data_IF_460041537363
#
_entry.id   IF_460041537363
#
_cell.length_a   1.000
_cell.length_b   1.000
_cell.length_c   1.000
_cell.angle_alpha   90.00
_cell.angle_beta   90.00
_cell.angle_gamma   90.00
#
_symmetry.space_group_name_H-M   'P 1'
#
loop_
_entity.id
_entity.type
_entity.pdbx_description
1 polymer ?
#
# COMPACT_ATOMS: atom_id res chain seq x y z
N UNK A 1 24.13 -26.30 -10.76
CA UNK A 1 22.72 -27.66 -10.09
C UNK A 1 22.00 -26.61 -9.36
N UNK A 2 21.15 -26.69 -10.17
CA UNK A 2 19.62 -25.68 -10.19
C UNK A 2 19.28 -26.24 -9.03
N UNK A 3 18.73 -26.20 -7.50
CA UNK A 3 17.80 -26.78 -6.77
C UNK A 3 16.70 -25.90 -7.31
N UNK A 4 15.73 -26.89 -7.74
CA UNK A 4 13.96 -26.38 -7.97
C UNK A 4 13.45 -26.71 -6.54
N UNK A 5 13.55 -24.90 -5.66
CA UNK A 5 12.63 -25.17 -4.47
C UNK A 5 11.14 -25.80 -5.09
N UNK A 6 11.00 -27.17 -4.75
CA UNK A 6 9.38 -27.18 -4.41
C UNK A 6 8.92 -26.93 -3.60
N UNK A 7 7.83 -26.02 -3.92
CA UNK A 7 6.94 -25.23 -3.57
C UNK A 7 5.86 -26.25 -3.34
N UNK A 8 6.00 -26.70 -1.63
CA UNK A 8 4.49 -27.58 -0.88
C UNK A 8 3.71 -26.71 -1.23
N UNK A 9 2.63 -27.23 -1.74
CA UNK A 9 1.40 -26.90 -2.05
C UNK A 9 0.94 -27.24 -0.66
N UNK A 10 0.73 -26.12 0.05
CA UNK A 10 0.16 -26.54 1.42
C UNK A 10 -1.41 -27.27 0.83
N UNK A 11 -2.25 -28.33 2.09
CA UNK A 11 -3.05 -28.84 1.86
C UNK A 11 -4.55 -27.85 1.82
N UNK A 12 -4.51 -26.78 1.67
CA UNK A 12 -5.56 -25.95 1.54
C UNK A 12 -6.27 -25.55 0.14
N UNK A 13 -7.11 -25.77 -0.05
CA UNK A 13 -7.71 -25.92 -1.53
C UNK A 13 -7.93 -24.07 -1.77
N UNK A 14 -7.57 -23.35 -1.08
CA UNK A 14 -7.54 -22.07 -1.64
C UNK A 14 -6.61 -21.32 -0.75
N UNK A 15 -5.95 -20.11 -1.77
CA UNK A 15 -4.86 -19.30 -1.72
C UNK A 15 -5.27 -18.34 -0.28
N UNK A 16 -4.55 -18.15 0.54
CA UNK A 16 -5.23 -17.52 1.55
C UNK A 16 -4.28 -15.62 1.80
N UNK A 17 -5.19 -14.78 1.81
CA UNK A 17 -4.56 -13.59 1.45
C UNK A 17 -4.32 -12.85 2.84
N UNK A 18 -3.48 -12.36 3.89
CA UNK A 18 -3.77 -11.17 4.84
C UNK A 18 -3.38 -9.93 4.18
N UNK A 19 -4.51 -9.24 4.39
CA UNK A 19 -4.77 -7.90 4.27
C UNK A 19 -4.43 -7.10 5.56
N UNK A 20 -3.43 -6.06 5.80
CA UNK A 20 -2.98 -5.04 7.07
C UNK A 20 -3.57 -3.84 7.07
N UNK A 21 -4.52 -3.20 8.23
CA UNK A 21 -4.20 -2.18 8.37
C UNK A 21 -4.37 -1.47 9.46
N UNK A 22 -3.40 -0.30 9.61
CA UNK A 22 -2.66 0.43 10.08
C UNK A 22 -3.67 1.48 10.46
N UNK A 23 -4.09 1.89 11.68
CA UNK A 23 -4.77 2.91 12.42
C UNK A 23 -4.48 3.71 13.15
N UNK A 24 -4.60 4.86 13.23
CA UNK A 24 -4.60 6.03 14.49
C UNK A 24 -5.58 7.31 14.26
N UNK A 25 -6.33 6.74 15.27
CA UNK A 25 -7.13 8.33 14.99
C UNK A 25 -7.76 8.50 14.26
N UNK A 26 -8.26 7.06 13.09
CA UNK A 26 -9.21 7.69 11.79
C UNK A 26 -10.15 7.13 11.59
N UNK A 27 -11.33 6.95 13.01
CA UNK A 27 -12.87 6.76 12.82
C UNK A 27 -13.80 7.18 12.11
N UNK A 28 -13.08 8.89 11.28
CA UNK A 28 -14.15 8.95 10.10
C UNK A 28 -14.12 7.88 8.99
N UNK A 29 -12.70 7.61 8.33
CA UNK A 29 -12.76 6.50 7.29
C UNK A 29 -12.82 5.10 7.73
N UNK A 30 -12.23 4.48 8.51
CA UNK A 30 -11.94 3.21 8.98
C UNK A 30 -13.03 2.54 8.53
N UNK A 31 -14.27 2.78 8.98
CA UNK A 31 -15.07 1.54 8.35
C UNK A 31 -15.55 1.33 7.42
N UNK A 32 -15.10 2.10 6.75
CA UNK A 32 -15.14 2.15 5.17
C UNK A 32 -14.43 1.15 4.57
N UNK A 33 -13.31 1.38 5.05
CA UNK A 33 -11.94 0.44 4.95
C UNK A 33 -12.18 -1.04 5.54
N UNK A 34 -12.34 -1.16 6.37
CA UNK A 34 -12.64 -2.94 6.60
C UNK A 34 -13.75 -2.43 5.84
N UNK A 35 -15.40 -2.39 5.39
CA UNK A 35 -16.08 -2.69 4.42
C UNK A 35 -16.09 -3.17 3.21
N UNK A 36 -15.03 -2.01 2.36
CA UNK A 36 -14.41 -3.13 1.30
C UNK A 36 -13.36 -4.15 0.87
N UNK A 37 -12.89 -4.29 2.56
CA UNK A 37 -12.05 -5.52 2.73
C UNK A 37 -12.82 -6.74 3.17
N UNK A 38 -13.75 -6.69 3.67
CA UNK A 38 -14.60 -7.82 4.24
C UNK A 38 -15.58 -7.61 3.55
N UNK A 39 -16.17 -7.14 2.19
CA UNK A 39 -17.20 -7.56 1.12
C UNK A 39 -16.34 -8.12 0.07
N UNK A 40 -14.88 -8.38 -0.01
CA UNK A 40 -14.68 -9.11 -1.18
C UNK A 40 -15.06 -10.26 -0.89
N UNK A 41 -15.26 -10.91 -2.24
CA UNK A 41 -15.75 -12.31 -2.81
C UNK A 41 -15.14 -12.85 -3.51
N UNK A 42 -14.55 -14.07 -3.88
CA UNK A 42 -13.44 -15.35 -4.53
C UNK A 42 -13.60 -16.18 -4.06
N UNK A 43 -12.84 -16.99 -4.66
CA UNK A 43 -12.17 -18.75 -4.28
C UNK A 43 -10.59 -17.79 -3.28
N UNK A 44 -10.98 -17.66 -2.21
CA UNK A 44 -9.69 -17.06 -1.38
C UNK A 44 -9.88 -16.83 0.04
N UNK A 45 -9.18 -17.57 1.06
CA UNK A 45 -8.86 -17.25 2.87
C UNK A 45 -8.90 -16.47 2.36
N UNK A 46 -9.71 -15.34 3.50
CA UNK A 46 -9.10 -13.86 3.76
C UNK A 46 -9.00 -13.41 5.45
N UNK A 47 -7.36 -13.26 5.50
CA UNK A 47 -7.28 -12.77 7.09
C UNK A 47 -7.02 -11.20 6.82
N UNK A 48 -7.76 -10.92 7.68
CA UNK A 48 -8.10 -9.10 8.03
C UNK A 48 -7.40 -9.05 9.73
N UNK A 49 -6.16 -7.84 9.29
CA UNK A 49 -5.26 -7.72 10.38
C UNK A 49 -5.63 -6.03 10.15
N UNK A 50 -5.97 -5.65 11.99
CA UNK A 50 -5.70 -4.21 11.93
C UNK A 50 -4.79 -3.99 13.65
N UNK A 51 -3.84 -3.18 13.05
CA UNK A 51 -3.47 -2.49 13.91
C UNK A 51 -3.27 -1.17 14.18
N UNK A 52 -4.25 -1.10 15.71
CA UNK A 52 -4.40 0.46 16.01
C UNK A 52 -3.41 0.82 16.99
N UNK A 53 -2.56 2.04 16.69
CA UNK A 53 -1.33 2.68 17.59
C UNK A 53 -2.08 3.17 18.92
N UNK A 54 -3.12 2.89 19.53
CA UNK A 54 -3.72 3.46 20.71
C UNK A 54 -4.59 4.57 20.43
N UNK A 55 -5.37 4.11 19.53
CA UNK A 55 -6.42 5.57 19.20
C UNK A 55 -7.41 5.98 20.44
N UNK A 56 -7.88 6.89 20.34
CA UNK A 56 -8.60 8.25 21.67
C UNK A 56 -10.05 8.74 21.14
N UNK A 57 -10.21 8.20 19.58
CA UNK A 57 -11.69 8.11 18.88
C UNK A 57 -12.05 7.00 18.97
N UNK A 58 -13.23 6.89 18.43
CA UNK A 58 -14.06 5.53 18.25
C UNK A 58 -13.46 4.43 17.46
N UNK A 59 -11.98 4.81 16.89
CA UNK A 59 -11.69 3.46 16.05
C UNK A 59 -11.74 2.08 16.64
N UNK A 60 -11.34 2.41 18.25
CA UNK A 60 -11.58 1.01 18.58
C UNK A 60 -12.54 0.38 18.71
N UNK A 61 -13.56 1.26 19.23
CA UNK A 61 -15.36 0.65 19.11
C UNK A 61 -15.89 -0.13 17.16
N UNK A 62 -15.28 0.91 16.58
CA UNK A 62 -15.38 0.11 14.94
C UNK A 62 -14.90 -1.06 15.18
N UNK A 63 -13.56 -1.38 15.86
CA UNK A 63 -12.71 -2.53 14.78
C UNK A 63 -13.71 -3.49 15.91
N UNK A 64 -13.79 -3.44 17.22
CA UNK A 64 -14.33 -4.60 17.79
C UNK A 64 -15.53 -4.72 17.95
N UNK A 65 -16.62 -4.14 16.88
CA UNK A 65 -17.72 -4.03 16.60
C UNK A 65 -17.30 -5.08 15.32
N UNK A 66 -16.56 -4.76 14.20
CA UNK A 66 -16.39 -5.87 12.78
C UNK A 66 -15.72 -7.16 13.52
N UNK A 67 -14.72 -7.45 14.59
CA UNK A 67 -14.21 -8.35 15.01
C UNK A 67 -15.94 -9.23 15.42
N UNK A 68 -16.59 -9.33 16.34
CA UNK A 68 -17.74 -9.68 16.43
C UNK A 68 -18.79 -10.04 15.64
N UNK A 69 -18.63 -9.15 14.03
CA UNK A 69 -19.72 -9.49 13.30
C UNK A 69 -18.80 -10.94 12.60
N UNK A 70 -17.89 -10.66 12.45
CA UNK A 70 -16.85 -11.86 11.62
C UNK A 70 -16.96 -12.93 12.91
N UNK A 71 -16.97 -12.95 13.85
CA UNK A 71 -17.37 -14.44 14.77
C UNK A 71 -18.80 -14.75 14.87
N UNK A 72 -19.64 -13.45 15.04
CA UNK A 72 -20.98 -14.26 14.21
C UNK A 72 -21.15 -14.62 12.82
N UNK A 73 -20.69 -15.30 12.10
CA UNK A 73 -20.22 -15.63 10.73
C UNK A 73 -21.30 -14.93 9.58
N UNK A 74 -21.25 -13.06 10.05
CA UNK A 74 -21.73 -12.49 9.32
C UNK A 74 -21.22 -12.29 7.77
N UNK A 75 -20.02 -12.23 8.05
CA UNK A 75 -18.64 -12.00 6.35
C UNK A 75 -18.26 -13.35 6.36
N UNK A 76 -19.20 -14.16 6.22
CA UNK A 76 -18.50 -15.53 5.61
C UNK A 76 -17.57 -16.09 6.38
N UNK A 77 -16.97 -17.73 6.28
CA UNK A 77 -16.36 -19.03 7.31
C UNK A 77 -15.15 -18.53 6.52
N UNK A 78 -14.68 -18.32 5.79
CA UNK A 78 -13.74 -17.82 5.32
C UNK A 78 -12.89 -16.50 5.32
N UNK A 79 -13.23 -15.78 6.30
CA UNK A 79 -12.91 -14.73 6.83
C UNK A 79 -12.39 -14.61 8.06
N UNK A 80 -11.24 -14.31 8.82
CA UNK A 80 -10.64 -14.02 10.03
C UNK A 80 -10.09 -12.89 9.99
N UNK A 81 -10.82 -12.31 11.02
CA UNK A 81 -10.28 -11.04 12.03
C UNK A 81 -9.22 -11.08 12.82
N UNK A 82 -8.55 -10.18 13.43
CA UNK A 82 -7.42 -10.02 14.02
C UNK A 82 -7.34 -8.34 14.30
N UNK A 83 -6.98 -8.40 15.56
CA UNK A 83 -6.50 -6.96 16.00
C UNK A 83 -5.54 -6.59 17.18
N UNK A 84 -4.73 -5.63 17.36
CA UNK A 84 -4.17 -5.24 17.82
C UNK A 84 -3.83 -3.87 18.29
N UNK A 85 -4.62 -3.26 19.29
CA UNK A 85 -4.41 -1.96 19.76
C UNK A 85 -3.50 -1.72 20.82
N UNK A 86 -2.41 -1.29 20.93
CA UNK A 86 -1.07 -0.83 21.37
C UNK A 86 -0.58 0.44 21.22
N UNK A 87 0.07 0.82 21.65
CA UNK A 87 1.30 2.40 21.35
C UNK A 87 2.16 1.82 20.30
N UNK A 88 2.15 2.48 19.22
CA UNK A 88 3.72 1.91 18.01
C UNK A 88 4.19 3.68 18.13
N UNK A 89 4.54 3.32 17.22
CA UNK A 89 6.47 4.11 16.86
C UNK A 89 6.24 4.54 15.65
N UNK A 90 4.66 4.76 15.02
CA UNK A 90 4.67 5.35 13.88
C UNK A 90 4.26 4.21 12.82
N UNK A 91 3.64 4.71 11.81
CA UNK A 91 2.54 4.09 10.69
C UNK A 91 3.71 2.79 10.51
N UNK A 92 5.36 2.87 10.11
CA UNK A 92 5.55 1.50 9.78
C UNK A 92 6.35 0.29 10.79
N UNK A 93 5.77 1.12 12.42
CA UNK A 93 6.08 0.15 13.52
C UNK A 93 4.21 -0.68 13.22
N UNK A 94 3.37 0.26 13.24
CA UNK A 94 2.37 -0.36 13.31
C UNK A 94 2.06 -2.00 11.93
N UNK A 95 2.48 -0.72 10.67
CA UNK A 95 2.60 -2.24 9.50
C UNK A 95 2.67 -3.01 9.63
N UNK A 96 4.50 -3.13 10.22
CA UNK A 96 5.21 -4.40 10.14
C UNK A 96 4.60 -5.26 11.66
N UNK A 97 4.03 -4.84 12.93
CA UNK A 97 3.00 -5.93 13.76
C UNK A 97 2.41 -6.50 13.05
N UNK A 98 1.61 -5.73 11.99
CA UNK A 98 0.64 -6.40 11.03
C UNK A 98 1.19 -7.85 10.67
N UNK A 99 2.26 -7.24 9.43
CA UNK A 99 2.94 -8.56 8.19
C UNK A 99 3.48 -9.07 9.33
N UNK A 100 3.83 -9.14 11.14
CA UNK A 100 4.09 -10.45 12.08
C UNK A 100 3.38 -11.21 11.98
N UNK A 101 1.95 -10.79 12.13
CA UNK A 101 0.79 -11.68 12.41
C UNK A 101 0.33 -12.08 11.06
N UNK A 102 0.72 -11.74 10.14
CA UNK A 102 -0.03 -12.32 8.46
C UNK A 102 0.75 -13.25 8.72
N UNK A 103 -0.21 -14.56 7.87
CA UNK A 103 0.05 -16.53 7.59
C UNK A 103 -0.57 -16.71 6.41
N UNK A 104 -1.20 -15.51 5.66
CA UNK A 104 -1.28 -15.77 4.34
C UNK A 104 -0.17 -15.55 3.34
N UNK A 105 -0.68 -16.27 2.19
CA UNK A 105 0.21 -17.04 1.10
C UNK A 105 0.49 -15.29 0.50
N UNK A 106 -0.46 -14.52 0.05
CA UNK A 106 -0.42 -13.60 -0.35
C UNK A 106 -0.74 -12.36 0.72
N UNK A 107 0.11 -11.12 0.86
CA UNK A 107 -0.01 -9.61 1.74
C UNK A 107 -0.10 -8.78 0.80
N UNK A 108 -0.72 -7.50 1.72
CA UNK A 108 -0.80 -6.85 1.49
C UNK A 108 -1.06 -5.90 2.55
N UNK A 109 -0.61 -4.66 2.38
CA UNK A 109 -1.45 -3.78 3.42
C UNK A 109 -2.24 -2.21 2.95
N UNK A 110 -3.08 -1.82 3.29
CA UNK A 110 -4.11 -0.78 3.27
C UNK A 110 -4.54 0.43 4.59
N UNK A 111 -4.26 1.32 4.01
CA UNK A 111 -4.27 1.95 4.76
C UNK A 111 -5.76 2.33 5.28
N UNK A 112 -6.40 3.11 7.17
CA UNK A 112 -7.30 3.28 7.16
C UNK A 112 -8.54 4.11 6.49
N UNK A 113 -8.20 4.69 5.68
CA UNK A 113 -8.27 5.69 5.01
C UNK A 113 -8.67 5.21 3.68
N UNK A 114 -7.64 4.49 2.77
CA UNK A 114 -8.25 3.77 1.45
C UNK A 114 -9.14 2.28 1.58
N UNK A 115 -9.10 2.33 0.26
CA UNK A 115 -10.57 0.99 -0.22
C UNK A 115 -10.17 0.56 -1.37
N UNK A 116 -10.26 -0.91 -1.34
CA UNK A 116 -10.47 -1.71 -2.54
C UNK A 116 -11.70 -1.58 -3.06
N UNK A 117 -11.13 -1.91 -4.55
CA UNK A 117 -12.57 -2.06 -5.40
C UNK A 117 -12.79 -2.84 -5.44
N UNK A 118 -14.45 -3.24 -5.86
CA UNK A 118 -15.33 -4.30 -5.71
C UNK A 118 -14.72 -5.64 -6.96
N UNK A 119 -13.90 -6.80 -6.26
CA UNK A 119 -13.26 -7.84 -6.76
C UNK A 119 -11.71 -7.67 -6.89
N UNK A 120 -11.69 -6.74 -6.39
CA UNK A 120 -9.88 -6.78 -6.30
C UNK A 120 -9.28 -7.93 -5.85
N UNK A 121 -9.07 -8.76 -4.54
CA UNK A 121 -8.96 -9.86 -3.93
C UNK A 121 -8.86 -10.86 -5.12
N UNK A 122 -10.15 -11.28 -5.63
CA UNK A 122 -10.48 -12.17 -6.37
C UNK A 122 -9.47 -11.91 -7.99
N UNK A 123 -8.87 -10.77 -8.15
CA UNK A 123 -8.37 -10.18 -9.40
C UNK A 123 -6.81 -10.74 -9.30
N UNK A 124 -6.46 -10.00 -8.08
CA UNK A 124 -5.37 -10.37 -7.45
C UNK A 124 -4.76 -12.09 -7.14
N UNK A 125 -5.71 -12.56 -6.42
CA UNK A 125 -5.67 -14.35 -6.21
C UNK A 125 -5.33 -15.06 -7.58
N UNK A 126 -6.33 -14.67 -8.55
CA UNK A 126 -6.25 -15.14 -10.14
C UNK A 126 -5.32 -15.08 -10.49
N UNK A 127 -4.80 -13.83 -10.38
CA UNK A 127 -3.40 -13.16 -10.99
C UNK A 127 -2.35 -14.22 -10.64
N UNK A 128 -1.88 -14.19 -9.06
CA UNK A 128 -1.12 -14.91 -8.43
C UNK A 128 -1.32 -16.61 -8.87
N UNK A 129 -2.56 -17.36 -9.02
CA UNK A 129 -2.45 -18.35 -9.42
C UNK A 129 -2.29 -18.82 -10.72
N UNK A 130 -2.38 -17.90 -11.82
CA UNK A 130 -1.88 -17.81 -13.07
C UNK A 130 -0.66 -17.93 -13.33
N UNK A 131 -0.37 -17.08 -12.35
CA UNK A 131 1.53 -16.50 -12.17
C UNK A 131 2.36 -16.96 -11.30
N UNK A 132 2.50 -18.15 -11.45
CA UNK A 132 3.16 -18.99 -9.53
C UNK A 132 4.90 -18.31 -9.51
N UNK A 133 5.24 -18.05 -10.67
CA UNK A 133 6.63 -16.78 -10.72
C UNK A 133 6.24 -15.98 -10.15
N UNK A 134 5.54 -15.24 -10.30
CA UNK A 134 5.35 -13.63 -10.12
C UNK A 134 4.75 -13.87 -8.46
N UNK A 135 6.15 -12.77 -7.68
CA UNK A 135 6.25 -12.94 -6.35
C UNK A 135 5.70 -11.38 -6.11
N UNK A 136 5.40 -10.37 -6.83
CA UNK A 136 4.62 -9.18 -6.39
C UNK A 136 4.08 -8.63 -7.69
N UNK A 137 3.35 -8.10 -7.28
CA UNK A 137 2.42 -6.68 -8.38
C UNK A 137 1.71 -5.92 -8.31
N UNK A 138 1.58 -4.72 -9.07
CA UNK A 138 0.92 -3.51 -8.57
C UNK A 138 -0.39 -3.60 -9.57
N UNK A 139 -1.64 -2.90 -9.25
CA UNK A 139 -2.61 -2.58 -9.78
C UNK A 139 -2.85 -0.68 -10.51
N UNK A 140 -4.05 -0.69 -11.19
CA UNK A 140 -4.30 0.94 -10.69
C UNK A 140 -4.68 1.05 -9.77
N UNK A 141 -5.10 2.42 -9.59
CA UNK A 141 -5.54 3.27 -8.13
C UNK A 141 -6.03 4.52 -8.46
N UNK A 142 -7.37 4.71 -8.45
CA UNK A 142 -7.90 5.96 -8.22
C UNK A 142 -7.63 6.61 -6.92
N UNK A 143 -7.48 8.20 -7.34
CA UNK A 143 -7.58 9.23 -6.29
C UNK A 143 -9.40 9.54 -6.06
N UNK A 144 -9.77 9.64 -4.65
CA UNK A 144 -10.53 10.17 -4.69
C UNK A 144 -10.30 10.80 -3.25
N UNK A 145 -11.55 12.43 -3.15
CA UNK A 145 -11.93 12.84 -1.68
C UNK A 145 -12.36 12.20 -0.91
N UNK A 146 -13.09 13.11 0.01
CA UNK A 146 -13.30 12.54 1.35
C UNK A 146 -14.98 12.17 1.42
N UNK A 147 -15.77 12.55 -0.18
CA UNK A 147 -17.12 12.04 -0.45
C UNK A 147 -16.82 10.61 -1.77
N UNK A 148 -15.96 9.81 -1.65
CA UNK A 148 -15.49 8.84 -2.88
C UNK A 148 -15.81 9.17 -3.95
N UNK A 149 -15.68 10.52 -4.39
CA UNK A 149 -15.98 11.00 -5.79
C UNK A 149 -14.10 11.00 -6.31
N UNK A 150 -13.88 10.07 -7.35
CA UNK A 150 -12.99 10.34 -8.02
C UNK A 150 -12.28 12.00 -8.57
N UNK A 151 -11.04 12.14 -8.30
CA UNK A 151 -10.45 13.59 -8.37
C UNK A 151 -9.05 13.25 -9.01
N UNK A 152 -8.15 14.60 -9.35
CA UNK A 152 -6.90 14.41 -10.14
C UNK A 152 -6.66 12.89 -11.47
N UNK A 153 -7.83 12.76 -11.97
CA UNK A 153 -8.23 11.83 -12.72
C UNK A 153 -6.51 11.99 -13.78
N UNK A 154 -6.48 13.10 -14.21
CA UNK A 154 -5.31 13.13 -14.97
C UNK A 154 -3.46 12.82 -14.20
N UNK A 155 -3.76 12.60 -12.78
CA UNK A 155 -2.39 12.03 -11.71
C UNK A 155 -2.88 11.05 -11.71
N UNK A 156 -3.49 10.18 -11.97
CA UNK A 156 -4.01 8.81 -12.22
C UNK A 156 -3.98 8.17 -13.60
N UNK A 157 -4.27 9.09 -14.68
CA UNK A 157 -4.05 8.37 -16.10
C UNK A 157 -2.24 8.42 -16.29
N UNK A 158 -1.23 9.31 -16.02
CA UNK A 158 0.32 9.98 -15.58
C UNK A 158 0.58 8.75 -14.80
N UNK A 159 -0.15 8.33 -13.77
CA UNK A 159 1.05 7.09 -12.96
C UNK A 159 0.37 5.72 -13.63
N UNK A 160 -0.78 5.63 -14.33
CA UNK A 160 -0.46 4.28 -14.76
C UNK A 160 -0.07 4.07 -16.20
N UNK A 161 0.19 5.17 -17.06
CA UNK A 161 1.24 5.43 -17.95
C UNK A 161 2.56 4.65 -17.98
N UNK A 162 3.12 5.25 -16.85
CA UNK A 162 4.87 5.20 -16.23
C UNK A 162 4.88 4.25 -15.51
N UNK A 163 3.56 3.27 -14.94
CA UNK A 163 3.80 1.87 -14.16
C UNK A 163 3.93 0.68 -15.78
N UNK A 164 3.27 1.06 -17.14
CA UNK A 164 3.53 0.40 -18.37
C UNK A 164 4.91 0.15 -18.48
N UNK A 165 5.65 1.14 -18.04
CA UNK A 165 7.30 0.87 -18.08
C UNK A 165 7.91 1.12 -16.91
N UNK A 166 7.59 0.50 -16.54
CA UNK A 166 8.20 0.47 -14.97
C UNK A 166 9.76 -0.23 -14.81
N UNK A 167 10.43 0.38 -13.89
CA UNK A 167 11.70 0.04 -13.59
C UNK A 167 12.48 0.43 -12.50
N UNK A 168 13.12 -0.01 -11.73
CA UNK A 168 13.80 0.32 -10.38
C UNK A 168 14.58 1.75 -10.54
N UNK A 169 15.20 2.11 -11.95
CA UNK A 169 15.59 2.96 -11.96
C UNK A 169 14.45 4.72 -12.17
N UNK A 170 13.41 3.87 -12.99
CA UNK A 170 11.93 4.84 -12.90
C UNK A 170 11.69 4.80 -11.14
N UNK A 171 11.42 3.97 -10.50
CA UNK A 171 11.02 4.04 -9.22
C UNK A 171 11.73 5.11 -7.98
N UNK A 172 13.06 4.51 -8.55
CA UNK A 172 14.13 5.61 -7.72
C UNK A 172 14.61 7.44 -7.65
N UNK A 173 13.47 6.74 -9.47
CA UNK A 173 13.53 8.87 -9.63
C UNK A 173 12.14 9.27 -9.58
N UNK A 174 11.03 8.27 -9.75
CA UNK A 174 10.14 9.01 -9.03
C UNK A 174 8.82 7.56 -9.20
N UNK A 175 8.61 7.69 -7.87
CA UNK A 175 7.63 6.34 -7.68
C UNK A 175 6.11 6.60 -8.36
N UNK A 176 5.82 5.64 -9.24
CA UNK A 176 4.53 5.67 -9.66
C UNK A 176 3.60 4.71 -9.13
N UNK A 177 3.91 4.25 -8.30
CA UNK A 177 3.09 2.59 -7.52
C UNK A 177 2.07 3.43 -6.35
N UNK A 178 0.75 3.00 -6.57
CA UNK A 178 0.50 3.51 -5.60
C UNK A 178 0.21 2.01 -4.38
N UNK A 179 1.07 2.69 -3.31
CA UNK A 179 0.82 1.57 -2.06
C UNK A 179 -0.52 1.28 -2.33
N UNK A 180 -2.13 1.42 -2.01
CA UNK A 180 -3.07 0.66 -1.64
C UNK A 180 -3.36 -0.53 -2.77
N UNK A 181 -2.76 -0.37 -3.79
CA UNK A 181 -3.26 -1.55 -5.11
C UNK A 181 -2.04 -2.58 -5.16
N UNK A 182 -0.86 -2.85 -3.92
CA UNK A 182 0.34 -3.29 -3.94
C UNK A 182 -0.04 -4.17 -3.31
N UNK A 183 0.84 -5.67 -3.87
CA UNK A 183 0.52 -7.18 -3.15
C UNK A 183 2.22 -8.03 -3.58
N UNK A 184 2.08 -8.60 -2.38
CA UNK A 184 3.33 -9.70 -2.77
C UNK A 184 3.18 -11.31 -1.89
N UNK A 185 3.58 -12.01 -2.49
CA UNK A 185 3.98 -13.45 -1.79
C UNK A 185 4.47 -13.30 -0.58
N UNK A 186 4.70 -13.95 0.65
CA UNK A 186 4.89 -13.79 1.82
C UNK A 186 5.92 -14.04 1.87
N UNK A 187 6.61 -15.22 0.65
CA UNK A 187 8.05 -15.51 0.68
C UNK A 187 8.99 -14.72 -0.01
N UNK A 188 8.08 -13.79 -0.43
CA UNK A 188 9.59 -12.75 -0.62
C UNK A 188 9.35 -11.60 0.47
N UNK A 189 8.51 -11.24 1.34
CA UNK A 189 8.58 -10.67 2.44
C UNK A 189 9.36 -11.31 3.54
N UNK A 190 9.31 -13.00 3.67
CA UNK A 190 10.52 -13.75 4.25
C UNK A 190 11.87 -13.76 4.06
N UNK A 191 12.10 -12.79 2.65
CA UNK A 191 13.78 -12.81 1.93
C UNK A 191 14.00 -11.62 2.61
N UNK A 192 12.85 -10.20 1.81
CA UNK A 192 13.72 -9.29 2.16
C UNK A 192 13.30 -8.32 3.27
N UNK A 193 12.17 -9.08 4.25
CA UNK A 193 12.26 -8.66 5.92
C UNK A 193 11.05 -7.72 5.88
N UNK A 194 10.73 -6.73 6.75
CA UNK A 194 9.42 -5.68 7.10
C UNK A 194 10.18 -4.52 6.70
N UNK A 195 9.43 -3.37 6.43
CA UNK A 195 9.68 -1.92 5.80
C UNK A 195 10.71 -1.48 7.19
N UNK A 196 11.34 -0.48 6.59
CA UNK A 196 12.00 0.32 7.31
C UNK A 196 11.63 1.09 8.61
N UNK A 197 11.62 1.16 9.73
CA UNK A 197 10.96 1.85 10.66
C UNK A 197 11.52 3.35 10.97
N UNK A 198 12.52 3.78 9.89
CA UNK A 198 13.58 5.25 10.33
C UNK A 198 12.85 5.56 9.18
N UNK A 199 11.80 5.63 8.04
CA UNK A 199 11.31 5.81 7.02
C UNK A 199 9.71 6.54 7.54
N UNK A 200 9.48 7.46 7.26
CA UNK A 200 8.41 7.72 7.44
C UNK A 200 7.09 8.56 6.31
N UNK A 201 7.74 8.78 5.53
CA UNK A 201 7.19 9.43 4.78
C UNK A 201 7.43 8.42 2.73
N UNK A 202 8.27 7.65 3.00
CA UNK A 202 8.56 6.89 1.67
C UNK A 202 9.19 5.72 2.13
N UNK A 203 8.54 4.92 3.12
CA UNK A 203 8.84 3.79 3.52
C UNK A 203 8.35 2.71 2.27
N UNK A 204 7.24 3.29 1.65
CA UNK A 204 6.80 2.41 0.87
C UNK A 204 7.69 2.00 -0.04
N UNK A 205 8.29 3.40 -0.73
CA UNK A 205 8.84 2.87 -2.02
C UNK A 205 10.70 2.31 -1.10
N UNK A 206 10.84 2.25 -0.57
CA UNK A 206 12.29 1.47 0.21
C UNK A 206 11.88 0.08 -0.20
N UNK A 207 10.23 -0.14 0.10
CA UNK A 207 10.14 -1.54 0.31
C UNK A 207 9.85 -2.27 -1.10
N UNK A 208 9.40 -1.46 -2.19
CA UNK A 208 8.88 -1.83 -3.36
C UNK A 208 10.77 -1.73 -4.37
N UNK A 209 11.69 -0.91 -3.83
CA UNK A 209 13.01 -0.95 -4.23
C UNK A 209 14.02 -2.00 -3.73
N UNK A 210 13.80 -2.75 -2.71
CA UNK A 210 13.70 -4.27 -2.34
C UNK A 210 13.46 -5.28 -2.59
N UNK A 211 11.77 -4.93 -3.20
CA UNK A 211 11.41 -5.88 -3.97
C UNK A 211 11.65 -6.50 -5.45
N UNK A 212 11.99 -5.14 -6.14
CA UNK A 212 12.10 -5.10 -7.32
C UNK A 212 13.77 -5.48 -7.77
N UNK A 213 14.58 -5.55 -6.42
CA UNK A 213 15.82 -5.95 -6.49
C UNK A 213 16.31 -7.64 -6.65
N UNK A 214 14.50 -8.03 -6.08
CA UNK A 214 14.60 -9.45 -6.04
C UNK A 214 14.13 -9.91 -6.84
N UNK A 215 12.79 -9.71 -7.67
CA UNK A 215 11.75 -10.16 -8.68
C UNK A 215 11.39 -8.90 -9.49
N UNK A 216 11.07 -8.89 -10.52
CA UNK A 216 10.63 -8.01 -11.07
C UNK A 216 8.84 -7.74 -11.08
N UNK A 217 8.61 -6.54 -10.74
CA UNK A 217 7.30 -5.89 -10.60
C UNK A 217 6.22 -6.60 -11.86
N UNK A 218 5.65 -7.14 -11.40
CA UNK A 218 3.95 -7.53 -12.28
C UNK A 218 2.75 -6.24 -12.28
N UNK A 219 2.53 -5.38 -13.66
CA UNK A 219 1.74 -5.19 -13.50
C UNK A 219 -0.03 -5.77 -14.13
N UNK A 220 -1.12 -5.70 -12.98
CA UNK A 220 -2.42 -6.12 -13.53
C UNK A 220 -2.85 -4.22 -13.93
N UNK A 221 -3.34 -4.32 -15.35
CA UNK A 221 -3.75 -3.19 -15.86
C UNK A 221 -5.55 -3.37 -15.65
N UNK A 222 -5.67 -3.30 -14.15
CA UNK A 222 -7.29 -2.87 -13.38
C UNK A 222 -7.03 -2.36 -12.45
N UNK A 223 -8.24 -1.70 -11.89
CA UNK A 223 -7.96 -0.54 -10.69
C UNK A 223 -8.25 -1.82 -9.59
N UNK A 224 -7.11 -2.01 -8.78
CA UNK A 224 -7.81 -2.50 -7.60
C UNK A 224 -7.91 -1.58 -6.03
N UNK A 225 -7.29 -0.32 -6.31
CA UNK A 225 -7.86 0.75 -4.87
C UNK A 225 -7.67 1.62 -5.15
N UNK A 226 -8.61 2.29 -4.54
CA UNK A 226 -9.15 3.90 -4.14
C UNK A 226 -8.19 4.34 -3.38
N UNK A 227 -7.45 5.66 -3.57
CA UNK A 227 -6.44 6.16 -2.35
C UNK A 227 -7.19 7.67 -2.01
N UNK A 228 -7.17 7.47 -0.74
CA UNK A 228 -8.33 9.04 -0.32
C UNK A 228 -7.10 9.90 -0.22
N UNK A 229 -7.11 11.29 -1.11
CA UNK A 229 -6.79 11.96 -0.91
C UNK A 229 -7.33 13.43 -0.22
N UNK A 230 -7.28 13.64 0.88
CA UNK A 230 -7.37 14.65 2.20
C UNK A 230 -5.87 15.76 2.44
N UNK A 231 -7.03 17.18 2.47
CA UNK A 231 -6.17 18.06 3.05
C UNK A 231 -5.21 17.72 4.42
N UNK A 232 -5.49 16.30 5.05
CA UNK A 232 -4.59 15.64 5.92
C UNK A 232 -3.64 15.03 5.76
N UNK A 233 -3.32 14.37 4.71
CA UNK A 233 -2.90 13.25 4.09
C UNK A 233 -1.35 13.36 3.93
N UNK A 234 -0.32 13.00 4.97
CA UNK A 234 0.74 13.18 4.75
C UNK A 234 1.30 13.56 3.47
N UNK A 235 1.11 13.13 2.62
CA UNK A 235 1.47 13.22 0.95
C UNK A 235 1.26 14.55 0.38
N UNK A 236 0.56 15.61 0.86
CA UNK A 236 0.25 17.13 1.31
C UNK A 236 0.68 17.64 2.15
N UNK A 237 1.30 16.94 3.14
CA UNK A 237 1.51 18.30 4.39
C UNK A 237 3.27 18.22 4.37
N UNK A 238 4.25 17.44 3.84
CA UNK A 238 5.46 17.37 4.23
C UNK A 238 6.33 17.01 2.86
N UNK A 239 6.00 17.81 1.83
CA UNK A 239 6.97 17.36 0.06
C UNK A 239 8.62 17.29 0.84
N UNK A 240 9.09 18.51 1.67
CA UNK A 240 10.57 18.00 1.50
C UNK A 240 11.22 17.04 2.24
N UNK A 241 10.48 16.36 3.70
CA UNK A 241 11.07 15.14 3.96
C UNK A 241 10.38 14.23 3.07
N UNK A 242 9.44 14.07 2.64
CA UNK A 242 9.36 13.14 1.36
C UNK A 242 10.35 13.23 0.43
N UNK A 243 10.75 14.27 0.03
CA UNK A 243 11.85 14.50 -0.92
C UNK A 243 12.99 14.02 -0.42
N UNK A 244 13.33 14.33 0.89
CA UNK A 244 14.48 13.62 1.53
C UNK A 244 14.82 12.53 1.69
N UNK A 245 13.26 11.15 2.35
CA UNK A 245 13.61 10.23 2.00
C UNK A 245 13.77 9.59 1.07
N UNK A 246 12.80 9.91 -0.25
CA UNK A 246 13.28 9.94 -1.53
C UNK A 246 14.53 9.59 -1.95
N UNK A 247 15.11 10.73 -1.80
CA UNK A 247 16.77 10.67 -2.03
C UNK A 247 17.84 9.69 -1.39
N UNK A 248 17.42 9.74 0.00
CA UNK A 248 17.67 8.54 0.98
C UNK A 248 18.14 7.16 0.47
N UNK A 249 16.86 7.04 -0.23
CA UNK A 249 16.18 5.47 -0.52
C UNK A 249 17.14 5.31 -2.47
N UNK A 250 17.22 6.39 -2.94
CA UNK A 250 17.65 6.32 -4.47
C UNK A 250 19.28 6.58 -4.23
N UNK A 251 19.98 6.85 -3.21
CA UNK A 251 21.49 6.53 -2.82
C UNK A 251 21.61 5.38 -2.27
N UNK A 252 20.96 4.92 -1.37
CA UNK A 252 21.06 3.12 -1.14
C UNK A 252 20.88 2.07 -1.96
N UNK A 253 19.85 2.13 -2.90
CA UNK A 253 19.69 1.47 -4.04
C UNK A 253 20.01 2.09 -5.43
N UNK A 254 20.24 2.78 -5.71
CA UNK A 254 20.64 3.14 -7.19
C UNK A 254 22.03 2.27 -7.24
N UNK A 255 22.16 1.74 -8.71
CA UNK A 255 23.38 1.18 -9.19
C UNK A 255 24.12 2.04 -10.56
N UNK A 256 23.95 3.48 -10.45
CA UNK A 256 24.64 4.00 -11.04
C UNK A 256 24.12 6.03 -11.13
N UNK A 257 25.35 6.35 -10.99
CA UNK A 257 24.98 8.19 -10.82
C UNK A 257 23.68 8.57 -11.70
N UNK A 258 23.74 7.82 -12.81
CA UNK A 258 22.89 8.69 -13.88
C UNK A 258 21.59 8.87 -12.62
N UNK A 259 20.97 7.87 -12.30
CA UNK A 259 19.67 7.34 -11.64
C UNK A 259 19.55 9.01 -10.37
N UNK A 260 20.77 8.46 -9.89
CA UNK A 260 20.88 10.09 -8.78
C UNK A 260 20.79 11.08 -9.41
N UNK A 261 21.22 11.39 -10.51
CA UNK A 261 21.33 13.02 -11.08
C UNK A 261 19.51 12.69 -11.70
N UNK A 262 19.28 12.02 -12.25
CA UNK A 262 17.92 12.11 -12.86
C UNK A 262 16.88 12.05 -11.47
N UNK A 263 16.95 12.04 -10.19
CA UNK A 263 16.06 11.41 -9.66
C UNK A 263 16.11 13.06 -8.99
N UNK A 264 17.49 13.79 -8.74
CA UNK A 264 17.77 15.52 -8.06
C UNK A 264 16.81 16.12 -8.77
N UNK A 265 17.10 15.63 -10.58
CA UNK A 265 16.30 16.77 -11.34
C UNK A 265 14.77 17.11 -11.24
N UNK A 266 14.38 15.34 -10.67
CA UNK A 266 12.75 15.15 -10.44
C UNK A 266 12.48 15.49 -9.30
N UNK A 267 13.22 15.85 -8.50
CA UNK A 267 13.04 16.60 -6.99
C UNK A 267 13.35 17.96 -7.14
N UNK A 268 13.95 18.96 -8.20
CA UNK A 268 14.00 20.30 -8.39
C UNK A 268 12.81 20.49 -8.90
N UNK A 269 12.55 19.95 -10.32
CA UNK A 269 10.92 19.80 -10.81
C UNK A 269 10.10 19.48 -9.26
N UNK A 270 9.82 18.96 -8.93
CA UNK A 270 8.74 18.87 -7.66
C UNK A 270 8.18 19.95 -6.64
N UNK A 271 9.64 20.58 -6.55
CA UNK A 271 9.56 21.78 -5.72
C UNK A 271 9.19 22.96 -6.41
N UNK A 272 9.86 23.17 -7.28
CA UNK A 272 9.28 24.43 -8.59
C UNK A 272 7.95 24.49 -8.56
N UNK A 273 7.29 23.23 -8.86
CA UNK A 273 5.51 23.07 -8.66
C UNK A 273 5.20 23.31 -7.58
N UNK A 274 5.54 22.89 -6.40
CA UNK A 274 5.04 22.86 -5.32
C UNK A 274 4.96 24.61 -4.93
N UNK A 275 6.32 25.17 -5.28
CA UNK A 275 6.23 26.65 -4.40
C UNK A 275 5.87 27.30 -5.80
N UNK A 276 5.75 26.91 -6.54
CA UNK A 276 4.79 27.77 -7.82
C UNK A 276 3.00 27.76 -7.46
N UNK A 277 2.95 26.85 -6.96
CA UNK A 277 1.57 26.73 -6.12
C UNK A 277 0.99 27.22 -5.11
N UNK A 278 1.73 27.48 -4.23
CA UNK A 278 1.62 27.89 -2.75
C UNK A 278 1.84 29.51 -3.14
N UNK A 279 2.57 30.16 -4.02
CA UNK A 279 2.48 31.64 -4.41
C UNK A 279 1.10 31.96 -5.24
N UNK A 280 0.86 30.85 -6.04
CA UNK A 280 -0.89 30.60 -6.86
C UNK A 280 -1.56 31.38 -5.59
N UNK A 281 -1.94 30.20 -4.71
CA UNK A 281 -2.83 30.37 -3.58
C UNK A 281 -2.42 31.50 -2.45
N UNK A 282 -1.53 31.84 -2.32
CA UNK A 282 -1.21 33.04 -1.65
C UNK A 282 -2.26 34.16 -2.61
N UNK A 283 -1.79 34.68 -3.93
CA UNK A 283 -1.64 35.65 -4.48
C UNK A 283 -3.42 35.41 -5.01
N UNK A 284 -3.97 34.50 -4.83
CA UNK A 284 -5.40 34.13 -5.36
C UNK A 284 -6.62 34.12 -3.64
N UNK A 285 -5.72 34.28 -2.70
CA UNK A 285 -6.59 33.93 -1.22
C UNK A 285 -6.20 35.28 -1.09
N UNK A 286 -5.83 36.61 -1.72
CA UNK A 286 -5.57 38.20 -1.57
C UNK A 286 -7.18 38.43 -2.01
N UNK A 287 -7.70 38.29 -2.86
CA UNK A 287 -9.32 38.16 -3.58
C UNK A 287 -10.13 37.59 -2.88
#
# INVERSE_FOLDING_TARGET
MNSKKKFYLDSRPYMKTSIITTNFNTDKYLEQTIKSILSQKGEFDLEYIITDGGSKDNSLEIIKKYDKEVQDGKWGERVTFKYLSEKDSGQSDGINKGLKMATGDIVAFLNADDLYTEGALEKVVTYFKDNPDCLWLTGYCRIIDEHNKEIREYITKYKNKKLQKFSLGQLLTENAISQPSTFWRKSLMDEIGYLDESLHYSMDQDYWARMELVSHMHLVKEYLAEFRFTSDTKTGSSIEKTLAESKLIAERHANNKWVLFRQWVSNLKRIIVYKGTDILKKILGRF
#
